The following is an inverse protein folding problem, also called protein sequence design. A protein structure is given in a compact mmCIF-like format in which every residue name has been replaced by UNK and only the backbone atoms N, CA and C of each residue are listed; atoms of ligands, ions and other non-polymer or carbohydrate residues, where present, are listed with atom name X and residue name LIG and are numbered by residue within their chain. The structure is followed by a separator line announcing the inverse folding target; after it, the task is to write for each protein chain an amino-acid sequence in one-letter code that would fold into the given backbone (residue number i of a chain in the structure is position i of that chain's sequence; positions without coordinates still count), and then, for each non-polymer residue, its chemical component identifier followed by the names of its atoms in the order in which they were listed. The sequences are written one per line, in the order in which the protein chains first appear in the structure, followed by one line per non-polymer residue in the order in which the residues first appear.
data_IF_373508105092
#
_entry.id   IF_373508105092
#
_cell.length_a   1.000
_cell.length_b   1.000
_cell.length_c   1.000
_cell.angle_alpha   90.00
_cell.angle_beta   90.00
_cell.angle_gamma   90.00
#
_symmetry.space_group_name_H-M   'P 1'
#
loop_
_entity.id
_entity.type
_entity.pdbx_description
1 polymer ?
#
# COMPACT_ATOMS: atom_id res chain seq x y z
N UNK A 1 14.31 16.52 19.67
CA UNK A 1 13.63 15.90 18.58
C UNK A 1 12.12 15.46 18.57
N UNK A 2 11.28 15.90 18.40
CA UNK A 2 9.93 15.80 18.75
C UNK A 2 9.35 14.57 17.57
N UNK A 3 8.75 14.07 18.48
CA UNK A 3 7.94 12.55 18.27
C UNK A 3 6.31 12.68 18.21
N UNK A 4 5.69 13.22 17.04
CA UNK A 4 4.46 12.96 16.60
C UNK A 4 3.81 11.45 17.31
N UNK A 5 2.30 11.73 17.84
CA UNK A 5 1.70 10.46 18.25
C UNK A 5 1.55 10.02 17.19
N UNK A 6 1.41 8.47 17.09
CA UNK A 6 0.62 7.86 15.79
C UNK A 6 -1.36 8.54 16.47
N UNK A 7 -1.30 8.83 15.28
CA UNK A 7 -3.12 9.09 14.63
C UNK A 7 -3.18 7.77 14.14
N UNK A 8 -4.69 6.95 14.13
CA UNK A 8 -5.11 6.55 13.44
C UNK A 8 -5.50 6.84 12.32
N UNK A 9 -5.30 6.34 10.77
CA UNK A 9 -5.23 6.70 9.28
C UNK A 9 -6.72 6.99 9.34
N UNK A 10 -7.93 6.24 9.44
CA UNK A 10 -9.15 6.06 8.81
C UNK A 10 -9.75 5.90 10.87
N UNK A 11 -10.86 6.03 10.90
CA UNK A 11 -11.89 5.62 11.90
C UNK A 11 -12.25 4.63 11.97
N UNK A 12 -11.76 2.89 11.91
CA UNK A 12 -11.95 1.96 11.60
C UNK A 12 -11.43 1.75 10.06
N UNK A 13 -11.21 0.37 9.55
CA UNK A 13 -11.34 -0.10 8.19
C UNK A 13 -12.28 -0.08 7.50
N UNK A 14 -13.47 -0.08 8.02
CA UNK A 14 -14.79 -0.16 7.35
C UNK A 14 -14.78 1.26 6.43
N UNK A 15 -14.33 2.21 6.80
CA UNK A 15 -14.08 3.84 6.47
C UNK A 15 -13.61 3.31 4.94
N UNK A 16 -12.66 2.63 4.00
CA UNK A 16 -12.67 2.44 3.08
C UNK A 16 -13.05 1.46 2.61
N UNK A 17 -14.12 0.89 2.68
CA UNK A 17 -15.32 0.08 1.94
C UNK A 17 -16.30 0.77 1.07
N UNK A 18 -16.55 2.09 1.54
CA UNK A 18 -17.22 3.54 0.70
C UNK A 18 -16.71 3.81 -0.48
N UNK A 19 -15.39 3.34 -0.58
CA UNK A 19 -14.08 3.72 -1.69
C UNK A 19 -14.44 2.83 -2.82
N UNK A 20 -15.00 3.30 -4.09
CA UNK A 20 -15.23 2.33 -4.91
C UNK A 20 -15.06 3.02 -6.20
N UNK A 21 -13.41 3.61 -5.78
CA UNK A 21 -12.89 4.07 -6.95
C UNK A 21 -11.73 2.99 -6.99
N UNK A 22 -11.12 2.82 -8.26
CA UNK A 22 -10.23 2.02 -8.34
C UNK A 22 -8.82 1.99 -7.63
N UNK A 23 -8.55 0.94 -6.52
CA UNK A 23 -7.57 1.30 -6.28
C UNK A 23 -5.65 0.68 -6.13
N UNK A 24 -5.01 1.05 -6.40
CA UNK A 24 -3.48 0.70 -5.97
C UNK A 24 -2.91 0.47 -5.09
N UNK A 25 -2.73 -0.62 -3.78
CA UNK A 25 -2.24 -0.38 -2.91
C UNK A 25 -0.54 -0.92 -2.74
N UNK A 26 0.32 0.03 -2.50
CA UNK A 26 1.41 -0.58 -2.70
C UNK A 26 2.00 -0.75 -1.29
N UNK A 27 2.09 -2.30 -0.77
CA UNK A 27 2.97 -2.30 0.03
C UNK A 27 4.41 -2.48 0.08
N UNK A 28 5.26 -3.26 0.85
CA UNK A 28 6.69 -3.81 1.08
C UNK A 28 6.94 -4.52 2.16
N UNK A 29 7.92 -5.44 1.61
CA UNK A 29 8.13 -6.78 3.11
C UNK A 29 8.42 -5.63 4.40
N UNK A 30 8.66 -6.15 5.37
CA UNK A 30 8.66 -5.79 6.40
C UNK A 30 10.31 -6.06 6.85
N UNK A 31 11.01 -6.78 6.15
CA UNK A 31 12.29 -6.70 6.72
C UNK A 31 12.89 -5.56 5.69
N UNK A 32 12.76 -5.08 5.08
CA UNK A 32 12.85 -3.69 3.94
C UNK A 32 12.23 -2.77 4.51
N UNK A 33 11.45 -2.17 5.11
CA UNK A 33 10.49 -1.12 5.95
C UNK A 33 9.51 -1.80 6.68
N UNK A 34 10.23 -1.71 7.81
CA UNK A 34 9.73 -2.60 9.06
C UNK A 34 8.99 -1.48 10.03
N UNK A 35 8.51 0.04 9.45
CA UNK A 35 8.03 0.86 9.85
C UNK A 35 6.81 1.20 9.42
N UNK A 36 6.73 0.41 8.08
CA UNK A 36 5.39 0.14 7.34
C UNK A 36 4.46 -1.29 7.13
N UNK A 37 4.36 -2.24 8.39
CA UNK A 37 4.14 -3.30 7.99
C UNK A 37 3.49 -4.09 6.89
N UNK A 38 3.39 -4.75 6.54
CA UNK A 38 2.87 -5.09 5.21
C UNK A 38 1.56 -5.74 4.83
N UNK A 39 1.22 -6.22 6.14
CA UNK A 39 -0.36 -6.42 6.73
C UNK A 39 -1.11 -5.12 6.58
N UNK A 40 -0.35 -4.16 6.93
CA UNK A 40 -1.16 -3.20 6.96
C UNK A 40 -1.64 -2.33 4.98
N UNK A 41 -1.13 -2.87 4.27
CA UNK A 41 -1.59 -2.77 2.85
C UNK A 41 -2.01 -3.89 2.16
N UNK A 42 -1.78 -5.10 3.41
CA UNK A 42 -3.01 -6.38 2.61
C UNK A 42 -4.51 -5.83 3.64
N UNK A 43 -4.31 -5.56 4.71
CA UNK A 43 -5.59 -5.07 5.27
C UNK A 43 -6.57 -3.72 4.29
N UNK A 44 -5.90 -3.13 4.04
CA UNK A 44 -6.27 -2.05 3.22
C UNK A 44 -6.77 -2.80 1.79
N UNK A 45 -6.06 -3.32 1.06
CA UNK A 45 -6.64 -4.08 -0.33
C UNK A 45 -7.93 -5.19 -0.07
N UNK A 46 -7.89 -5.60 1.31
CA UNK A 46 -8.97 -6.59 1.51
C UNK A 46 -10.42 -5.75 1.62
N UNK A 47 -10.56 -4.05 2.27
CA UNK A 47 -11.52 -3.82 2.41
C UNK A 47 -11.96 -2.82 1.49
N UNK A 48 -11.03 -2.06 0.44
CA UNK A 48 -11.10 -1.58 -0.91
C UNK A 48 -11.24 -2.61 -1.56
N UNK A 49 -13.05 -2.37 -2.44
CA UNK A 49 -13.95 -3.33 -2.86
C UNK A 49 -12.85 -4.01 -4.45
N UNK A 50 -12.20 -2.41 -5.07
CA UNK A 50 -11.79 -2.32 -6.34
C UNK A 50 -10.12 -2.44 -5.92
N UNK A 51 -9.44 -2.97 -4.89
CA UNK A 51 -8.19 -2.73 -5.06
C UNK A 51 -7.48 -4.09 -5.25
N UNK A 52 -5.96 -3.21 -5.80
CA UNK A 52 -4.88 -4.42 -6.52
C UNK A 52 -4.05 -3.86 -5.03
N UNK A 53 -3.12 -5.06 -4.83
CA UNK A 53 -2.08 -5.49 -3.88
C UNK A 53 -0.59 -5.27 -4.81
N UNK A 54 0.25 -4.47 -4.70
CA UNK A 54 1.43 -4.51 -5.28
C UNK A 54 2.57 -4.54 -4.38
N UNK A 55 3.31 -5.45 -3.95
CA UNK A 55 4.81 -5.91 -3.46
C UNK A 55 5.80 -5.72 -4.21
N UNK A 56 7.03 -5.90 -3.79
CA UNK A 56 7.91 -6.66 -4.57
C UNK A 56 8.47 -7.76 -4.23
N UNK A 57 9.21 -8.39 -4.74
CA UNK A 57 9.44 -9.89 -4.10
C UNK A 57 10.69 -9.89 -3.30
N UNK A 58 10.21 -11.01 -2.55
CA UNK A 58 11.05 -10.92 -1.39
C UNK A 58 12.72 -11.24 -1.40
N UNK A 59 13.31 -10.01 -0.61
CA UNK A 59 14.63 -10.07 -0.71
C UNK A 59 14.82 -8.47 -1.91
N UNK A 60 13.75 -8.16 -2.75
CA UNK A 60 14.02 -6.99 -3.41
C UNK A 60 13.77 -5.57 -2.44
N UNK A 61 14.45 -4.70 -3.02
CA UNK A 61 13.96 -3.20 -2.31
C UNK A 61 12.57 -3.24 -2.76
N UNK A 62 12.01 -2.18 -2.00
CA UNK A 62 10.77 -1.90 -1.71
C UNK A 62 9.87 -1.40 -2.95
N UNK A 63 9.22 -2.02 -3.73
CA UNK A 63 8.71 -1.32 -5.09
C UNK A 63 8.12 0.40 -4.52
N UNK A 64 8.02 0.94 -3.36
CA UNK A 64 8.00 2.23 -3.38
C UNK A 64 9.25 3.20 -3.58
N UNK A 65 10.36 2.43 -3.44
CA UNK A 65 11.85 3.15 -3.85
C UNK A 65 12.02 2.97 -5.13
N UNK A 66 11.42 1.65 -5.80
CA UNK A 66 11.88 1.05 -6.63
C UNK A 66 11.07 2.23 -8.38
N UNK A 67 11.46 3.63 -8.51
CA UNK A 67 10.41 4.69 -9.11
C UNK A 67 10.38 4.58 -10.57
N UNK A 68 11.57 3.69 -11.04
CA UNK A 68 10.82 3.12 -12.86
C UNK A 68 9.97 1.68 -12.79
N UNK A 69 10.31 1.16 -11.55
CA UNK A 69 8.98 -0.07 -11.94
C UNK A 69 7.69 0.46 -11.39
N UNK A 70 7.89 0.98 -9.96
CA UNK A 70 6.14 1.73 -9.09
C UNK A 70 5.71 2.40 -10.93
N UNK A 71 6.40 3.34 -11.24
CA UNK A 71 5.60 4.62 -12.43
C UNK A 71 5.42 3.41 -13.62
N UNK A 72 5.81 1.88 -13.78
CA UNK A 72 5.21 0.88 -15.09
C UNK A 72 3.83 0.07 -14.23
N UNK A 73 3.90 0.13 -12.92
CA UNK A 73 2.90 -0.55 -12.26
C UNK A 73 1.60 0.29 -11.91
N UNK A 74 1.69 1.33 -11.88
CA UNK A 74 1.16 2.63 -11.52
C UNK A 74 0.52 2.73 -13.29
N UNK A 75 0.98 2.86 -14.70
CA UNK A 75 0.62 3.14 -15.99
C UNK A 75 -0.28 1.48 -16.59
N UNK A 76 0.65 0.24 -15.73
CA UNK A 76 -0.60 -0.46 -15.78
C UNK A 76 -1.55 -0.59 -15.55
N UNK A 77 -1.88 -0.42 -14.08
CA UNK A 77 -3.27 -0.45 -13.29
C UNK A 77 -4.18 0.63 -13.88
N UNK A 78 -3.68 1.62 -14.54
CA UNK A 78 -4.85 2.91 -15.36
C UNK A 78 -4.96 2.50 -16.53
N UNK A 79 -4.92 1.21 -17.49
CA UNK A 79 -4.85 0.85 -18.73
C UNK A 79 -5.64 -0.41 -18.53
N UNK A 80 -6.20 -1.09 -17.18
CA UNK A 80 -7.18 -1.71 -17.05
C UNK A 80 -8.80 -1.26 -16.77
#
# INVERSE_FOLDING_TARGET
MTVVPRSPAFDGLDALDGIELPSLVVGSHDGADPGHPLRIAESWAEHLPRAELAVEDEGESPLAWQGAQLSRRIAAFLDD
#
